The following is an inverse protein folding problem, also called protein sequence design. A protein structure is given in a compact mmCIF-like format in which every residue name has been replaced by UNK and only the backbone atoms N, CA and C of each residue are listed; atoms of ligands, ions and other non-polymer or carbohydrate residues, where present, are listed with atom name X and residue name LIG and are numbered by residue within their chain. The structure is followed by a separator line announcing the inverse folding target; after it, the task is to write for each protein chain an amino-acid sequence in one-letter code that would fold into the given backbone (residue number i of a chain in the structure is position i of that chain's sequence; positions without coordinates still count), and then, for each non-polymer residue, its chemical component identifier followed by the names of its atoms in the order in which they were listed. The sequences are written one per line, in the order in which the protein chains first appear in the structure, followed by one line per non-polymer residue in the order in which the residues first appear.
data_IF_023540699886
#
_entry.id   IF_023540699886
#
_cell.length_a   1.000
_cell.length_b   1.000
_cell.length_c   1.000
_cell.angle_alpha   90.00
_cell.angle_beta   90.00
_cell.angle_gamma   90.00
#
_symmetry.space_group_name_H-M   'P 1'
#
loop_
_entity.id
_entity.type
_entity.pdbx_description
1 polymer ?
#
# COMPACT_ATOMS: atom_id res chain seq x y z
N UNK A 1 -2.96 11.84 -18.39
CA UNK A 1 -3.09 13.03 -18.14
C UNK A 1 -1.72 13.35 -16.86
N UNK A 2 -0.68 14.45 -17.24
CA UNK A 2 0.09 14.33 -16.72
C UNK A 2 -0.10 14.97 -14.97
N UNK A 3 0.30 14.21 -14.04
CA UNK A 3 0.39 13.87 -12.70
C UNK A 3 0.65 15.59 -11.97
N UNK A 4 1.08 16.80 -13.29
CA UNK A 4 1.69 17.88 -12.32
C UNK A 4 1.16 18.77 -11.66
N UNK A 5 -0.39 18.35 -10.89
CA UNK A 5 -1.06 19.02 -10.32
C UNK A 5 -1.57 18.45 -8.95
N UNK A 6 -1.39 17.15 -9.06
CA UNK A 6 -2.19 16.26 -7.61
C UNK A 6 -0.97 16.02 -7.14
N UNK A 7 -1.59 15.18 -6.13
CA UNK A 7 -0.63 14.73 -5.12
C UNK A 7 -0.41 13.33 -5.35
N UNK A 8 -0.98 12.46 -5.84
CA UNK A 8 -0.69 11.41 -6.45
C UNK A 8 -1.99 10.65 -7.02
N UNK A 9 -1.88 9.26 -7.92
CA UNK A 9 -2.73 8.79 -8.74
C UNK A 9 -2.59 7.41 -8.45
N UNK A 10 -3.30 6.54 -8.38
CA UNK A 10 -3.55 5.13 -8.51
C UNK A 10 -4.15 4.30 -9.94
N UNK A 11 -3.24 4.05 -10.59
CA UNK A 11 -4.33 3.09 -11.88
C UNK A 11 -3.98 1.77 -11.90
N UNK A 12 -4.95 1.13 -12.60
CA UNK A 12 -4.96 -0.54 -12.33
C UNK A 12 -5.17 -1.01 -13.68
N UNK A 13 -5.10 -2.04 -14.37
CA UNK A 13 -6.06 -2.75 -15.46
C UNK A 13 -5.91 -4.08 -14.73
N UNK A 14 -7.13 -4.66 -15.35
CA UNK A 14 -7.06 -6.21 -14.53
C UNK A 14 -6.63 -7.09 -16.66
N UNK A 15 -5.80 -8.21 -15.67
CA UNK A 15 -5.48 -9.18 -16.89
C UNK A 15 -6.04 -10.55 -16.67
N UNK A 16 -5.78 -11.30 -17.57
CA UNK A 16 -6.12 -12.75 -17.16
C UNK A 16 -5.45 -13.60 -16.03
N UNK A 17 -4.28 -12.52 -15.38
CA UNK A 17 -3.56 -13.53 -14.59
C UNK A 17 -3.31 -13.10 -12.95
N UNK A 18 -3.52 -11.56 -13.40
CA UNK A 18 -3.50 -10.74 -12.18
C UNK A 18 -4.26 -9.43 -12.62
N UNK A 19 -3.57 -8.03 -11.46
CA UNK A 19 -4.25 -6.31 -11.38
C UNK A 19 -2.51 -6.36 -11.78
N UNK A 20 -2.38 -5.36 -12.92
CA UNK A 20 -1.45 -4.26 -12.82
C UNK A 20 -1.91 -2.86 -12.03
N UNK A 21 -1.06 -2.66 -11.25
CA UNK A 21 -0.87 -0.98 -10.41
C UNK A 21 -0.01 -0.22 -10.96
N UNK A 22 -0.27 0.91 -11.13
CA UNK A 22 0.57 1.90 -11.37
C UNK A 22 0.31 3.45 -10.40
N UNK A 23 1.23 3.45 -9.47
CA UNK A 23 1.33 4.17 -8.25
C UNK A 23 1.73 5.52 -8.60
N UNK A 24 1.39 6.58 -8.62
CA UNK A 24 2.22 7.75 -8.92
C UNK A 24 2.26 8.57 -7.62
N UNK A 25 3.50 9.48 -7.26
CA UNK A 25 2.90 10.79 -6.41
C UNK A 25 4.47 11.83 -5.66
N UNK A 26 4.45 12.87 -6.14
CA UNK A 26 5.13 13.50 -5.87
C UNK A 26 5.91 13.56 -4.75
N UNK A 27 7.53 13.39 -4.89
CA UNK A 27 8.27 13.96 -3.37
C UNK A 27 8.13 15.27 -2.94
N UNK A 28 7.20 15.84 -2.87
CA UNK A 28 7.24 17.59 -2.31
C UNK A 28 6.44 16.99 -0.88
N UNK A 29 6.81 17.90 0.06
CA UNK A 29 6.57 17.75 1.67
C UNK A 29 7.99 16.49 2.34
N UNK A 30 8.81 15.51 0.84
CA UNK A 30 9.07 14.10 1.80
C UNK A 30 10.72 15.10 2.27
N UNK A 31 11.27 14.87 2.87
CA UNK A 31 13.13 14.82 3.30
C UNK A 31 14.00 13.87 1.57
N UNK A 32 14.40 15.30 1.34
CA UNK A 32 14.97 14.50 0.20
C UNK A 32 16.35 14.02 0.24
N UNK A 33 16.82 13.85 1.39
CA UNK A 33 17.87 13.19 1.61
C UNK A 33 17.85 11.87 1.84
N UNK A 34 16.79 11.46 2.12
CA UNK A 34 15.87 10.31 2.47
C UNK A 34 15.29 9.39 1.63
N UNK A 35 15.05 7.95 1.70
CA UNK A 35 14.74 6.99 0.66
C UNK A 35 13.21 7.42 0.81
N UNK A 36 12.32 7.37 -0.45
CA UNK A 36 11.01 7.64 -0.21
C UNK A 36 9.85 6.63 -0.68
N UNK A 37 8.66 6.22 -0.20
CA UNK A 37 8.03 5.36 -0.68
C UNK A 37 6.34 5.57 -1.55
N UNK A 38 5.92 4.58 -1.66
CA UNK A 38 4.62 4.83 -2.54
C UNK A 38 3.76 3.04 -1.71
N UNK A 39 2.58 3.37 -1.11
CA UNK A 39 1.89 2.28 -0.95
C UNK A 39 0.66 2.29 -1.18
N UNK A 40 0.33 1.23 -1.84
CA UNK A 40 -1.31 1.00 -1.36
C UNK A 40 -1.53 0.00 -0.95
N UNK A 41 -3.00 0.32 -0.11
CA UNK A 41 -3.53 -0.33 0.96
C UNK A 41 -4.72 -1.07 0.06
N UNK A 42 -4.96 -2.09 0.23
CA UNK A 42 -6.27 -2.83 -0.35
C UNK A 42 -7.29 -3.07 0.70
N UNK A 43 -8.32 -2.63 0.94
CA UNK A 43 -8.63 -3.33 2.44
C UNK A 43 -10.60 -3.49 1.89
N UNK A 44 -10.71 -3.89 2.90
CA UNK A 44 -12.76 -4.59 3.35
C UNK A 44 -13.16 -3.54 3.57
N UNK A 45 -12.82 -3.01 4.42
CA UNK A 45 -13.05 -1.00 4.80
C UNK A 45 -12.43 0.19 4.77
N UNK A 46 -12.87 0.88 5.13
CA UNK A 46 -12.17 2.62 4.93
C UNK A 46 -11.27 2.67 6.28
N UNK A 47 -10.57 2.03 6.94
CA UNK A 47 -9.60 1.85 7.75
C UNK A 47 -8.63 1.54 7.69
N UNK A 48 -7.36 1.76 7.96
CA UNK A 48 -6.08 1.06 7.94
C UNK A 48 -5.71 0.12 9.12
N UNK A 49 -5.54 -1.32 8.72
CA UNK A 49 -6.14 -2.34 9.59
C UNK A 49 -5.48 -3.62 9.02
N UNK A 50 -6.17 -4.66 8.87
CA UNK A 50 -5.71 -5.80 8.21
C UNK A 50 -6.41 -5.82 6.54
N UNK A 51 -4.71 -5.33 6.22
CA UNK A 51 -4.80 -4.79 4.24
C UNK A 51 -4.24 -5.32 3.90
N UNK A 52 -4.10 -5.86 2.61
CA UNK A 52 -3.09 -6.39 1.71
C UNK A 52 -2.22 -4.76 1.28
N UNK A 53 -0.87 -5.21 1.44
CA UNK A 53 -0.71 -3.97 0.87
C UNK A 53 0.51 -4.49 -0.29
N UNK A 54 0.69 -3.49 -1.03
CA UNK A 54 1.73 -2.95 -2.05
C UNK A 54 2.57 -1.89 -2.06
N UNK A 55 3.70 -2.16 -2.33
CA UNK A 55 4.64 -0.35 -2.22
C UNK A 55 5.75 -1.02 -2.78
N UNK A 56 6.30 0.39 -3.21
CA UNK A 56 7.97 0.71 -3.39
C UNK A 56 8.63 1.26 -2.76
N UNK A 57 9.95 1.45 -2.19
CA UNK A 57 10.94 2.47 -1.59
C UNK A 57 11.84 2.75 -2.90
N UNK A 58 12.18 4.25 -3.17
CA UNK A 58 13.33 4.53 -3.92
C UNK A 58 14.05 5.37 -3.38
N UNK A 59 15.17 4.90 -3.31
CA UNK A 59 16.61 5.38 -2.73
C UNK A 59 16.30 6.29 -3.19
N UNK A 60 17.73 7.78 -2.56
CA UNK A 60 18.33 8.78 -2.68
C UNK A 60 18.77 8.49 -4.07
N UNK A 61 19.71 8.01 -4.54
CA UNK A 61 20.43 7.31 -5.79
C UNK A 61 19.34 6.95 -6.88
N UNK A 62 17.96 6.96 -7.02
CA UNK A 62 17.19 6.59 -7.93
C UNK A 62 16.60 5.44 -7.85
N UNK A 63 17.28 4.49 -7.44
CA UNK A 63 17.32 3.27 -7.29
C UNK A 63 15.76 2.71 -6.62
N UNK A 64 14.78 2.42 -7.23
CA UNK A 64 13.81 1.32 -6.75
C UNK A 64 13.81 0.22 -6.08
N UNK A 65 12.81 0.05 -5.53
CA UNK A 65 12.91 -1.62 -4.43
C UNK A 65 11.31 -1.44 -4.53
N UNK A 66 10.57 -2.10 -5.21
CA UNK A 66 8.98 -2.84 -4.97
C UNK A 66 8.76 -4.08 -3.66
N UNK A 67 8.18 -3.93 -2.57
CA UNK A 67 7.83 -4.96 -1.75
C UNK A 67 6.73 -5.01 -1.35
N UNK A 68 6.15 -6.43 -1.52
CA UNK A 68 5.03 -7.15 -0.71
C UNK A 68 5.53 -8.58 -0.43
N UNK A 69 4.62 -9.66 -0.15
CA UNK A 69 4.90 -11.07 -0.41
C UNK A 69 5.41 -11.38 -1.67
N UNK A 70 6.90 -11.47 -1.88
CA UNK A 70 7.55 -11.18 -3.17
C UNK A 70 6.70 -12.27 -4.27
N UNK A 71 6.18 -13.69 -3.33
CA UNK A 71 5.36 -14.59 -4.16
C UNK A 71 3.99 -13.65 -5.20
N UNK A 72 3.45 -12.78 -4.57
CA UNK A 72 2.25 -12.74 -5.50
C UNK A 72 2.89 -11.02 -6.47
N UNK A 73 3.78 -11.00 -6.60
CA UNK A 73 4.36 -9.82 -7.15
C UNK A 73 4.92 -10.24 -8.85
N UNK A 74 4.81 -9.76 -9.59
CA UNK A 74 5.64 -9.64 -11.05
C UNK A 74 5.35 -8.24 -11.60
N UNK A 75 6.35 -8.36 -12.62
CA UNK A 75 6.55 -6.87 -13.71
C UNK A 75 6.82 -5.52 -13.02
N UNK A 76 7.71 -6.02 -11.78
CA UNK A 76 7.87 -4.94 -10.76
C UNK A 76 8.86 -3.25 -11.35
N UNK A 77 8.75 -2.59 -11.71
CA UNK A 77 9.77 -1.48 -11.95
C UNK A 77 9.03 0.13 -11.00
N UNK A 78 10.01 0.57 -10.28
CA UNK A 78 9.96 2.11 -9.68
C UNK A 78 11.42 2.80 -10.07
N UNK A 79 10.84 3.98 -10.47
CA UNK A 79 11.84 5.51 -10.54
C UNK A 79 11.41 6.74 -10.22
N UNK A 80 12.06 7.33 -9.85
CA UNK A 80 11.94 8.80 -9.38
C UNK A 80 12.76 9.30 -10.33
N UNK A 81 11.24 10.39 -11.28
CA UNK A 81 11.40 11.21 -12.14
C UNK A 81 11.06 12.58 -12.06
N UNK A 82 11.46 13.43 -11.96
CA UNK A 82 11.28 15.35 -11.82
C UNK A 82 10.71 15.00 -10.58
N UNK A 83 11.23 14.77 -9.79
CA UNK A 83 10.30 14.83 -7.86
C UNK A 83 9.06 14.34 -8.27
N UNK A 84 8.92 13.58 -8.70
CA UNK A 84 7.47 11.92 -8.63
C UNK A 84 8.26 10.40 -8.68
N UNK A 85 7.67 9.70 -7.88
CA UNK A 85 7.60 8.59 -7.80
C UNK A 85 6.69 8.06 -8.72
N UNK A 86 7.25 7.18 -9.69
CA UNK A 86 6.21 5.70 -10.23
C UNK A 86 6.98 4.52 -9.75
N UNK A 87 5.39 3.64 -9.31
CA UNK A 87 5.82 2.45 -9.11
C UNK A 87 4.89 1.72 -10.14
N UNK A 88 4.92 0.50 -10.49
CA UNK A 88 4.42 -0.39 -11.44
C UNK A 88 5.03 -1.77 -10.86
N UNK A 89 3.72 -2.50 -10.39
CA UNK A 89 3.66 -3.83 -10.25
C UNK A 89 1.97 -4.78 -10.46
N UNK A 90 2.84 -6.16 -10.48
CA UNK A 90 1.11 -6.99 -11.10
C UNK A 90 1.10 -7.76 -9.69
N UNK A 91 -0.20 -7.86 -9.77
CA UNK A 91 -0.45 -8.77 -8.18
C UNK A 91 -1.06 -10.17 -9.08
N UNK A 92 -0.67 -10.93 -9.24
CA UNK A 92 -0.72 -12.08 -9.16
C UNK A 92 -2.53 -12.81 -8.64
N UNK A 93 -3.47 -13.23 -9.06
CA UNK A 93 -4.48 -13.83 -8.83
C UNK A 93 -4.10 -15.26 -7.97
N UNK A 94 -3.59 -16.14 -8.71
CA UNK A 94 -3.48 -17.53 -8.42
C UNK A 94 -2.08 -18.22 -7.90
N UNK A 95 -1.29 -17.15 -7.36
CA UNK A 95 -0.36 -17.03 -6.20
C UNK A 95 -0.05 -16.95 -4.90
N UNK A 96 -1.45 -16.81 -3.86
CA UNK A 96 -1.84 -16.71 -2.76
C UNK A 96 -1.34 -18.08 -2.04
N UNK A 97 -1.73 -19.10 -2.56
CA UNK A 97 -1.49 -20.27 -2.29
C UNK A 97 0.16 -20.76 -1.67
N UNK A 98 1.01 -20.19 -2.69
CA UNK A 98 2.86 -20.32 -2.72
C UNK A 98 2.99 -19.17 -1.49
N UNK A 99 2.10 -18.09 -0.60
CA UNK A 99 2.46 -17.06 0.22
C UNK A 99 2.33 -18.48 1.53
N UNK A 100 3.36 -18.45 2.42
CA UNK A 100 3.86 -19.07 3.94
C UNK A 100 2.28 -19.16 4.46
N UNK A 101 1.26 -20.24 5.22
CA UNK A 101 0.59 -20.42 5.32
C UNK A 101 0.08 -19.63 6.73
N UNK A 102 0.84 -19.52 7.56
CA UNK A 102 0.48 -17.88 8.83
C UNK A 102 0.61 -16.43 8.02
N UNK A 103 1.48 -16.33 6.94
CA UNK A 103 0.88 -14.62 6.01
C UNK A 103 -0.14 -14.84 5.06
N UNK A 104 -0.84 -16.18 4.94
CA UNK A 104 -2.21 -15.90 3.75
C UNK A 104 -3.00 -15.19 4.32
N UNK A 105 -3.08 -14.87 5.42
CA UNK A 105 -4.20 -14.49 5.78
C UNK A 105 -4.25 -12.48 5.68
N UNK A 106 -2.74 -12.05 5.35
CA UNK A 106 -2.07 -10.57 5.12
C UNK A 106 -2.67 -10.57 3.46
N UNK A 107 -2.84 -11.75 2.56
CA UNK A 107 -3.08 -11.38 1.12
C UNK A 107 -4.32 -11.84 0.88
N UNK A 108 -5.17 -11.03 0.00
CA UNK A 108 -6.22 -11.12 -0.34
C UNK A 108 -6.14 -11.53 -1.55
N UNK A 109 -7.50 -12.42 -1.73
CA UNK A 109 -7.89 -12.91 -3.05
C UNK A 109 -8.69 -11.61 -3.92
N UNK A 110 -7.88 -11.42 -4.79
CA UNK A 110 -8.76 -9.66 -5.13
C UNK A 110 -9.90 -9.80 -6.23
N UNK A 111 -9.59 -10.79 -6.92
CA UNK A 111 -10.57 -11.79 -7.90
C UNK A 111 -12.10 -11.34 -7.55
N UNK A 112 -11.99 -11.90 -5.78
CA UNK A 112 -13.49 -12.19 -5.19
C UNK A 112 -13.91 -11.22 -4.05
N UNK A 113 -13.97 -10.20 -4.46
CA UNK A 113 -14.69 -9.00 -3.60
C UNK A 113 -14.11 -8.10 -4.14
N UNK A 114 -14.95 -6.36 -3.48
CA UNK A 114 -14.60 -5.04 -3.86
C UNK A 114 -14.09 -4.71 -2.38
N UNK A 115 -12.96 -3.63 -2.77
CA UNK A 115 -11.87 -3.42 -2.05
C UNK A 115 -12.12 -2.19 -2.24
N UNK A 116 -11.85 -0.87 -0.73
CA UNK A 116 -10.96 0.53 -0.75
C UNK A 116 -9.98 0.41 -0.84
N UNK A 117 -9.25 1.24 -1.92
CA UNK A 117 -8.06 1.50 -2.33
C UNK A 117 -7.23 2.67 -0.88
N UNK A 118 -6.26 2.41 -0.26
CA UNK A 118 -5.71 3.38 0.29
C UNK A 118 -4.33 3.59 0.19
N UNK A 119 -4.03 5.08 0.07
CA UNK A 119 -2.96 5.49 -0.53
C UNK A 119 -1.96 6.34 0.77
N UNK A 120 -0.88 5.50 0.69
CA UNK A 120 0.34 6.28 1.57
C UNK A 120 1.78 6.68 0.74
N UNK A 121 2.32 7.41 1.35
CA UNK A 121 3.47 8.44 0.62
C UNK A 121 4.68 8.80 2.17
N UNK A 122 5.35 8.43 2.13
CA UNK A 122 6.76 8.95 3.29
C UNK A 122 7.82 8.97 2.95
N UNK A 123 8.65 9.48 4.36
CA UNK A 123 10.28 8.50 3.82
C UNK A 123 10.48 7.44 4.39
N UNK A 124 11.83 7.05 3.98
CA UNK A 124 12.03 5.69 4.41
C UNK A 124 13.56 5.42 5.15
N UNK A 125 13.99 4.77 6.02
CA UNK A 125 15.18 4.89 6.75
C UNK A 125 16.00 4.46 5.29
N UNK A 126 17.78 5.28 5.59
CA UNK A 126 18.38 5.10 4.24
C UNK A 126 19.21 4.32 4.48
N UNK A 127 19.53 3.58 5.35
CA UNK A 127 20.13 1.96 5.19
C UNK A 127 19.11 0.90 5.22
N UNK A 128 17.79 0.63 6.12
CA UNK A 128 17.12 -0.87 5.91
C UNK A 128 16.24 -0.02 5.12
N UNK A 129 16.17 0.66 3.95
CA UNK A 129 15.10 0.95 3.89
C UNK A 129 13.34 1.18 4.06
N UNK A 130 13.44 0.41 5.58
CA UNK A 130 12.16 0.71 6.13
C UNK A 130 11.35 1.82 6.23
N UNK A 131 10.27 1.58 6.15
CA UNK A 131 9.37 2.76 5.88
C UNK A 131 9.32 3.23 7.21
N UNK A 132 9.30 4.62 7.40
CA UNK A 132 8.85 5.18 8.13
C UNK A 132 7.55 5.76 8.58
N UNK A 133 6.49 5.39 9.74
CA UNK A 133 5.51 5.77 9.64
C UNK A 133 4.67 7.13 9.16
N UNK A 134 3.83 6.92 7.84
CA UNK A 134 2.73 8.12 7.63
C UNK A 134 2.29 8.69 8.37
N UNK A 135 2.36 9.55 8.22
CA UNK A 135 1.61 11.44 8.96
C UNK A 135 0.41 10.17 9.80
N UNK A 136 -0.15 10.45 10.92
CA UNK A 136 -1.20 10.87 11.60
C UNK A 136 -1.63 12.03 11.81
N UNK A 137 -1.19 13.09 11.48
CA UNK A 137 -1.84 14.29 11.30
C UNK A 137 -2.47 14.69 9.90
N UNK A 138 -3.59 15.73 9.59
CA UNK A 138 -4.15 16.11 8.22
C UNK A 138 -3.04 16.81 7.72
N UNK A 139 -2.42 16.62 6.84
CA UNK A 139 -1.93 17.30 5.76
C UNK A 139 -1.27 16.41 4.28
N UNK A 140 -0.07 16.61 3.73
CA UNK A 140 0.29 15.88 2.99
C UNK A 140 0.66 14.59 2.76
N UNK A 141 1.12 14.30 4.04
CA UNK A 141 1.59 13.18 4.59
C UNK A 141 0.65 11.64 4.76
N UNK A 142 -0.78 12.55 5.29
CA UNK A 142 -1.71 12.01 5.91
C UNK A 142 -1.94 10.48 4.75
N UNK A 143 -2.41 9.38 4.77
CA UNK A 143 -2.92 8.89 4.34
C UNK A 143 -4.59 8.91 3.69
N UNK A 144 -4.30 9.03 2.04
CA UNK A 144 -6.16 8.73 1.49
C UNK A 144 -6.72 7.61 1.50
N UNK A 145 -8.09 7.67 1.27
CA UNK A 145 -8.81 6.39 0.95
C UNK A 145 -9.80 7.00 0.01
N UNK A 146 -10.08 5.47 -0.34
CA UNK A 146 -11.26 5.79 -1.39
C UNK A 146 -12.55 5.59 -1.00
N UNK A 147 -13.51 6.91 -1.43
CA UNK A 147 -15.09 6.32 -0.54
C UNK A 147 -15.83 5.16 -1.52
N UNK A 148 -14.78 5.06 -3.08
CA UNK A 148 -15.55 3.75 -3.86
C UNK A 148 -14.68 2.57 -3.42
N UNK A 149 -15.70 1.28 -3.82
CA UNK A 149 -15.10 0.07 -3.92
C UNK A 149 -14.48 -0.67 -4.80
N UNK A 150 -13.50 -0.52 -5.55
CA UNK A 150 -13.13 -1.24 -6.64
C UNK A 150 -13.33 -2.94 -6.41
N UNK A 151 -13.61 -3.44 -7.83
CA UNK A 151 -13.88 -4.78 -8.13
C UNK A 151 -12.82 -5.12 -8.95
N UNK A 152 -11.61 -6.35 -8.94
CA UNK A 152 -11.13 -6.56 -10.24
C UNK A 152 -11.26 -7.62 -10.37
N UNK A 153 -12.40 -7.88 -11.07
CA UNK A 153 -12.65 -8.85 -12.04
C UNK A 153 -12.34 -9.44 -13.25
N UNK A 154 -11.65 -10.51 -13.21
CA UNK A 154 -11.38 -11.42 -14.91
C UNK A 154 -12.32 -11.27 -15.12
N UNK A 155 -13.25 -12.34 -15.25
CA UNK A 155 -14.80 -12.90 -15.92
C UNK A 155 -15.93 -12.73 -15.11
N UNK A 156 -16.90 -12.60 -15.85
CA UNK A 156 -17.95 -12.01 -15.40
C UNK A 156 -18.69 -11.41 -14.66
N UNK A 157 -18.07 -10.26 -14.84
CA UNK A 157 -18.02 -8.88 -14.01
C UNK A 157 -19.39 -8.22 -14.84
N UNK A 158 -20.18 -8.48 -13.53
CA UNK A 158 -22.04 -8.00 -13.47
C UNK A 158 -21.78 -6.74 -12.39
N UNK A 159 -21.20 -6.37 -11.88
CA UNK A 159 -20.83 -4.68 -11.36
C UNK A 159 -20.90 -3.40 -11.78
N UNK A 160 -21.61 -2.55 -11.44
CA UNK A 160 -21.29 -1.45 -12.15
C UNK A 160 -19.89 -0.89 -11.62
N UNK A 161 -19.50 -1.45 -10.16
CA UNK A 161 -17.91 -1.23 -9.98
C UNK A 161 -16.74 -2.04 -10.97
N UNK A 162 -16.89 -2.98 -11.76
CA UNK A 162 -15.84 -3.46 -12.52
C UNK A 162 -15.55 -2.81 -13.21
N UNK A 163 -13.96 -2.34 -13.25
CA UNK A 163 -13.20 -1.33 -14.34
C UNK A 163 -12.08 -2.34 -14.33
N UNK A 164 -12.30 -3.27 -15.45
CA UNK A 164 -10.77 -4.00 -16.01
C UNK A 164 -10.12 -2.57 -16.31
N UNK A 165 -10.09 -1.87 -16.56
CA UNK A 165 -8.81 -0.10 -16.60
C UNK A 165 -9.39 0.65 -16.14
N UNK A 166 -9.19 1.34 -15.05
CA UNK A 166 -9.32 2.04 -13.72
C UNK A 166 -8.45 3.32 -13.55
N UNK A 167 -8.98 4.46 -12.82
CA UNK A 167 -8.19 5.25 -12.22
C UNK A 167 -8.26 6.46 -11.33
N UNK A 168 -7.86 6.46 -10.33
CA UNK A 168 -7.92 7.53 -8.99
C UNK A 168 -7.02 8.29 -9.51
N UNK A 169 -7.39 9.56 -9.50
CA UNK A 169 -6.44 11.17 -9.33
C UNK A 169 -6.81 11.12 -7.55
N UNK A 170 -5.73 11.85 -7.09
CA UNK A 170 -5.40 12.15 -5.34
C UNK A 170 -5.09 13.36 -5.58
N UNK A 171 -6.06 14.36 -5.50
CA UNK A 171 -5.68 16.21 -5.21
C UNK A 171 -5.21 16.55 -3.85
N UNK A 172 -6.19 15.71 -2.51
CA UNK A 172 -5.57 15.75 -1.36
C UNK A 172 -5.78 15.06 -0.49
N UNK A 173 -4.81 14.34 0.32
CA UNK A 173 -4.22 13.52 1.21
C UNK A 173 -5.13 13.95 2.45
N UNK A 174 -6.46 12.50 2.30
CA UNK A 174 -7.23 12.51 3.61
C UNK A 174 -8.31 10.91 4.17
N UNK A 175 -8.36 10.64 4.44
CA UNK A 175 -9.36 9.97 4.83
C UNK A 175 -10.82 10.37 4.50
N UNK A 176 -11.60 9.91 3.95
CA UNK A 176 -12.74 10.03 3.67
C UNK A 176 -13.58 9.94 5.66
N UNK A 177 -15.01 10.21 5.79
CA UNK A 177 -16.09 10.99 6.63
C UNK A 177 -15.43 9.74 7.87
N UNK A 178 -14.72 8.76 7.84
CA UNK A 178 -14.67 7.88 9.01
C UNK A 178 -14.47 8.73 10.35
N UNK A 179 -15.25 9.06 10.93
CA UNK A 179 -14.58 9.07 12.50
C UNK A 179 -13.44 8.76 12.97
N UNK A 180 -12.53 9.91 13.00
CA UNK A 180 -11.07 9.97 13.65
C UNK A 180 -11.37 9.31 14.87
N UNK A 181 -10.90 7.78 15.00
CA UNK A 181 -11.52 6.88 16.38
C UNK A 181 -9.47 7.05 16.50
N UNK A 182 -9.64 7.21 17.80
CA UNK A 182 -8.37 6.85 18.61
C UNK A 182 -7.63 5.41 18.23
N UNK A 183 -8.27 4.07 17.87
CA UNK A 183 -7.77 2.86 17.71
C UNK A 183 -7.07 3.34 16.33
N UNK A 184 -7.00 4.08 15.23
CA UNK A 184 -6.34 4.57 14.28
C UNK A 184 -5.04 4.98 14.87
N UNK A 185 -4.51 5.66 15.82
CA UNK A 185 -3.56 6.20 16.11
C UNK A 185 -2.90 4.54 16.75
N UNK A 186 -3.34 3.74 17.73
CA UNK A 186 -3.27 2.05 17.85
C UNK A 186 -2.90 1.74 16.68
N UNK A 187 -3.56 1.27 15.96
CA UNK A 187 -3.20 0.83 14.71
C UNK A 187 -2.03 0.84 13.83
N UNK A 188 -1.86 2.20 13.92
CA UNK A 188 -0.39 2.52 13.15
C UNK A 188 0.81 2.46 13.89
N UNK A 189 0.54 2.20 14.98
CA UNK A 189 1.33 1.66 15.98
C UNK A 189 1.59 0.44 15.93
N UNK A 190 0.82 -0.36 16.00
CA UNK A 190 1.01 -1.87 15.72
C UNK A 190 1.44 -2.31 14.98
N UNK A 191 1.33 -1.78 13.47
CA UNK A 191 1.87 -2.52 12.23
C UNK A 191 3.40 -2.34 11.94
N UNK A 192 4.18 -1.08 13.13
CA UNK A 192 5.42 -1.18 13.36
C UNK A 192 5.72 -2.13 13.85
N UNK A 193 5.20 -3.12 14.71
CA UNK A 193 5.66 -4.42 15.02
C UNK A 193 5.38 -5.59 14.73
N UNK A 194 4.89 -5.55 13.18
CA UNK A 194 4.60 -6.93 12.15
C UNK A 194 5.96 -6.43 11.33
N UNK A 195 5.98 -5.33 10.67
CA UNK A 195 7.25 -4.96 10.08
C UNK A 195 8.85 -5.36 10.69
N UNK A 196 8.70 -5.25 11.63
CA UNK A 196 10.67 -5.37 12.32
C UNK A 196 10.62 -7.25 12.28
N UNK A 197 9.27 -7.99 12.44
CA UNK A 197 9.73 -9.26 12.29
C UNK A 197 10.57 -9.83 11.41
N UNK A 198 10.29 -9.44 9.78
CA UNK A 198 10.70 -9.84 8.52
C UNK A 198 12.21 -9.54 8.08
N UNK A 199 13.11 -8.78 9.03
CA UNK A 199 14.22 -8.51 8.36
C UNK A 199 15.20 -9.18 9.76
N UNK A 200 14.53 -10.01 10.83
CA UNK A 200 15.19 -10.66 11.44
C UNK A 200 15.39 -12.40 11.17
N UNK A 201 15.79 -12.86 10.38
CA UNK A 201 16.69 -14.32 10.76
C UNK A 201 18.03 -14.23 11.73
N UNK A 202 17.40 -14.08 13.00
CA UNK A 202 18.35 -14.24 13.90
C UNK A 202 17.24 -14.15 15.25
N UNK A 203 17.46 -15.26 15.71
CA UNK A 203 16.57 -15.18 17.05
C UNK A 203 16.74 -14.53 18.20
N UNK A 204 15.69 -13.31 18.99
CA UNK A 204 15.88 -13.25 20.14
C UNK A 204 14.39 -12.87 20.49
N UNK A 205 13.83 -13.95 21.29
CA UNK A 205 12.61 -13.83 22.29
C UNK A 205 11.98 -12.93 22.47
N UNK A 206 10.91 -12.35 22.23
CA UNK A 206 9.95 -11.36 22.87
C UNK A 206 8.71 -12.09 23.60
N UNK A 207 8.22 -12.50 24.78
CA UNK A 207 7.21 -12.73 25.13
C UNK A 207 6.75 -11.21 25.61
N UNK A 208 5.47 -11.12 25.19
CA UNK A 208 4.54 -10.45 26.46
C UNK A 208 3.35 -10.74 26.35
N UNK A 209 3.12 -11.60 27.39
CA UNK A 209 1.25 -12.19 27.26
C UNK A 209 0.40 -10.73 27.11
N UNK A 210 -0.96 -11.03 26.39
CA UNK A 210 -1.78 -10.46 26.88
C UNK A 210 -2.31 -10.04 28.04
N UNK A 211 -3.10 -9.46 28.62
CA UNK A 211 -3.78 -8.44 29.37
C UNK A 211 -4.85 -8.38 28.84
N UNK A 212 -6.07 -9.42 28.95
CA UNK A 212 -7.27 -9.41 28.76
C UNK A 212 -8.23 -8.41 29.89
N UNK A 213 -9.39 -7.93 29.82
CA UNK A 213 -10.41 -7.45 30.57
C UNK A 213 -10.42 -6.53 31.74
N UNK A 214 -11.05 -5.39 31.21
CA UNK A 214 -12.46 -5.68 32.21
C UNK A 214 -12.86 -3.86 31.31
#
# INVERSE_FOLDING_TARGET
MLIETCTGSVQWAVHEDGVQFELQTTTRGLDPDKPSYAALGISKDMHMGDDSVVECVIGVDGVGRAYASEVMLTDIESFLEDGHITCRMKWLFDNRLQVQEEDQFKVFALEFGSWHLLFAKGNADKWSFEKEIHSVNDGSLFPWTAVQRISFCRENCTAVSDATIGQVVIDEMKQTDVSRYWRYRFAVIHGLTLSNLFHSSVSLLTHLYLVSGV
#
